data_IF_079385004475
#
_entry.id   IF_079385004475
#
_cell.length_a   1.000
_cell.length_b   1.000
_cell.length_c   1.000
_cell.angle_alpha   90.00
_cell.angle_beta   90.00
_cell.angle_gamma   90.00
#
_symmetry.space_group_name_H-M   'P 1'
#
loop_
_entity.id
_entity.type
_entity.pdbx_description
1 polymer ?
#
# COMPACT_ATOMS: atom_id res chain seq x y z
N UNK A 1 -25.96 -4.62 -14.86
CA UNK A 1 -25.93 -5.14 -13.60
C UNK A 1 -24.38 -5.03 -12.84
N UNK A 2 -23.27 -4.35 -13.39
CA UNK A 2 -21.74 -4.57 -13.13
C UNK A 2 -21.63 -3.95 -11.57
N UNK A 3 -22.59 -2.46 -11.22
CA UNK A 3 -22.41 -1.60 -10.72
C UNK A 3 -22.31 -2.20 -9.16
N UNK A 4 -23.34 -2.47 -8.73
CA UNK A 4 -23.73 -2.92 -7.81
C UNK A 4 -22.72 -4.12 -7.59
N UNK A 5 -22.02 -5.49 -7.50
CA UNK A 5 -21.56 -6.48 -7.53
C UNK A 5 -20.03 -5.84 -7.74
N UNK A 6 -19.37 -4.32 -7.95
CA UNK A 6 -18.29 -3.64 -8.33
C UNK A 6 -18.29 -3.01 -6.33
N UNK A 7 -19.38 -2.36 -6.66
CA UNK A 7 -19.83 -1.89 -4.65
C UNK A 7 -19.67 -2.76 -4.12
N UNK A 8 -20.22 -3.76 -4.21
CA UNK A 8 -20.45 -5.22 -2.94
C UNK A 8 -19.07 -5.30 -2.69
N UNK A 9 -18.04 -5.81 -3.63
CA UNK A 9 -16.98 -6.34 -3.41
C UNK A 9 -15.65 -5.36 -2.87
N UNK A 10 -16.08 -3.85 -3.50
CA UNK A 10 -15.21 -2.82 -2.62
C UNK A 10 -15.60 -2.80 -0.95
N UNK A 11 -16.64 -3.21 -0.94
CA UNK A 11 -17.63 -2.50 0.31
C UNK A 11 -16.77 -4.10 1.57
N UNK A 12 -16.86 -5.16 1.04
CA UNK A 12 -16.28 -6.34 1.81
C UNK A 12 -14.84 -6.40 1.81
N UNK A 13 -14.02 -5.80 0.78
CA UNK A 13 -13.06 -5.46 1.28
C UNK A 13 -12.41 -4.66 2.31
N UNK A 14 -13.40 -3.64 2.06
CA UNK A 14 -12.96 -2.44 3.05
C UNK A 14 -13.45 -3.14 4.63
N UNK A 15 -14.57 -3.84 5.08
CA UNK A 15 -15.11 -4.17 6.01
C UNK A 15 -13.80 -5.28 6.28
N UNK A 16 -13.03 -6.04 5.81
CA UNK A 16 -12.24 -6.81 5.88
C UNK A 16 -10.96 -5.87 6.38
N UNK A 17 -10.39 -4.92 6.03
CA UNK A 17 -9.87 -3.80 6.74
C UNK A 17 -10.06 -3.04 8.06
N UNK A 18 -11.30 -2.96 8.12
CA UNK A 18 -11.91 -2.25 9.48
C UNK A 18 -11.64 -3.10 10.86
N UNK A 19 -11.75 -4.99 10.70
CA UNK A 19 -12.20 -5.67 11.05
C UNK A 19 -10.35 -5.38 11.81
N UNK A 20 -9.11 -5.61 10.77
CA UNK A 20 -7.62 -5.96 11.35
C UNK A 20 -7.06 -3.93 11.72
N UNK A 21 -7.84 -3.07 12.91
CA UNK A 21 -7.86 -2.10 13.20
C UNK A 21 -6.04 -1.62 12.83
N UNK A 22 -5.64 -2.43 12.67
CA UNK A 22 -3.72 -1.49 12.65
C UNK A 22 -3.39 -1.46 11.44
N UNK A 23 -4.00 -2.64 10.76
CA UNK A 23 -3.25 -2.59 9.05
C UNK A 23 -4.46 -1.50 8.47
N UNK A 24 -5.89 -1.44 8.69
CA UNK A 24 -7.04 -1.14 8.22
C UNK A 24 -6.48 0.89 8.40
N UNK A 25 -5.94 1.20 9.29
CA UNK A 25 -4.94 2.67 9.47
C UNK A 25 -4.33 2.42 8.18
N UNK A 26 -3.28 1.68 8.35
CA UNK A 26 -2.11 1.66 7.20
C UNK A 26 -2.50 2.04 5.67
N UNK A 27 -3.71 1.03 5.67
CA UNK A 27 -3.71 0.82 4.17
C UNK A 27 -4.63 2.30 3.72
N UNK A 28 -5.71 2.74 4.79
CA UNK A 28 -6.17 3.91 4.81
C UNK A 28 -5.26 5.46 4.60
N UNK A 29 -3.88 4.91 5.35
CA UNK A 29 -3.07 5.84 5.25
C UNK A 29 -2.79 6.49 3.72
N UNK A 30 -2.28 5.01 3.37
CA UNK A 30 -1.76 5.13 1.78
C UNK A 30 -2.57 5.25 0.45
N UNK A 31 -4.04 5.20 0.60
CA UNK A 31 -4.96 5.28 -0.39
C UNK A 31 -5.15 6.63 0.29
N UNK A 32 -5.39 7.07 1.25
CA UNK A 32 -5.37 8.93 0.98
C UNK A 32 -4.21 9.81 0.19
N UNK A 33 -3.35 9.69 1.06
CA UNK A 33 -1.62 9.97 0.70
C UNK A 33 -1.31 9.37 -0.78
N UNK A 34 -1.85 8.92 -1.11
CA UNK A 34 -1.06 7.98 -2.03
C UNK A 34 -0.01 6.43 -2.30
N UNK A 35 0.72 5.90 -2.69
CA UNK A 35 1.43 5.00 -2.72
C UNK A 35 2.74 6.26 -1.99
N UNK A 36 3.55 5.15 -1.08
CA UNK A 36 4.75 5.93 -0.54
C UNK A 36 6.14 6.04 -1.69
N UNK A 37 6.63 7.72 -1.70
CA UNK A 37 7.65 7.31 -2.93
C UNK A 37 8.72 6.24 -2.55
N UNK A 38 8.41 4.99 -3.12
CA UNK A 38 9.83 4.11 -3.60
C UNK A 38 10.94 5.07 -2.85
N UNK A 39 11.41 4.41 -1.61
CA UNK A 39 12.89 5.00 -1.05
C UNK A 39 14.59 4.87 -2.26
N UNK A 40 14.84 5.98 -1.77
CA UNK A 40 16.35 6.29 -2.42
C UNK A 40 17.41 6.08 -2.05
N UNK A 41 18.42 5.61 -2.43
CA UNK A 41 19.91 5.61 -1.38
C UNK A 41 21.06 6.28 -2.75
N UNK A 42 21.70 7.11 -1.88
CA UNK A 42 23.09 7.39 -2.62
C UNK A 42 24.04 6.37 -2.52
N UNK A 43 24.23 5.98 -3.73
CA UNK A 43 25.46 4.82 -3.56
C UNK A 43 26.50 5.39 -4.96
N UNK A 44 27.66 6.06 -4.11
CA UNK A 44 29.00 6.55 -4.93
C UNK A 44 28.35 8.33 -5.94
N UNK A 45 27.60 9.02 -4.79
CA UNK A 45 27.06 10.04 -5.20
C UNK A 45 26.02 10.21 -6.71
N UNK A 46 25.87 8.81 -6.79
CA UNK A 46 24.51 8.84 -7.80
C UNK A 46 23.26 8.47 -6.67
N UNK A 47 22.29 9.10 -6.94
CA UNK A 47 20.87 8.48 -6.29
C UNK A 47 20.11 7.51 -7.46
N UNK A 48 20.14 6.42 -6.41
CA UNK A 48 19.26 5.42 -7.01
C UNK A 48 18.15 5.07 -6.38
N UNK A 49 17.08 4.43 -6.54
CA UNK A 49 15.94 3.76 -5.84
C UNK A 49 16.82 1.81 -5.32
N UNK A 50 16.09 1.85 -3.89
CA UNK A 50 16.19 0.63 -3.64
C UNK A 50 16.07 -0.08 -4.16
N UNK A 51 16.72 -1.56 -3.83
CA UNK A 51 15.94 -2.45 -4.37
C UNK A 51 15.43 -2.95 -3.43
N UNK A 52 14.49 -3.92 -3.44
CA UNK A 52 13.62 -4.36 -1.93
C UNK A 52 14.23 -5.14 -0.90
N UNK A 53 15.34 -6.33 -1.09
CA UNK A 53 16.46 -6.45 -0.09
C UNK A 53 17.04 -5.53 0.23
N UNK A 54 17.41 -4.30 -0.12
CA UNK A 54 17.63 -3.62 0.54
C UNK A 54 17.03 -2.04 1.27
N UNK A 55 15.76 -2.84 1.61
CA UNK A 55 14.49 -1.73 2.63
C UNK A 55 14.88 -2.40 4.11
N UNK A 56 14.87 -0.95 4.66
CA UNK A 56 14.27 -1.95 6.11
C UNK A 56 13.04 -2.41 6.34
N UNK A 57 12.93 -3.00 7.25
CA UNK A 57 11.09 -3.61 7.91
C UNK A 57 10.50 -3.01 7.91
N UNK A 58 10.22 -1.95 8.01
CA UNK A 58 9.54 -0.72 8.04
C UNK A 58 9.12 0.17 6.87
N UNK A 59 10.30 -0.01 5.81
CA UNK A 59 9.83 0.73 4.36
C UNK A 59 8.98 -0.95 3.72
N UNK A 60 9.69 -2.21 3.90
CA UNK A 60 9.31 -3.12 3.40
C UNK A 60 7.80 -3.27 3.65
N UNK A 61 7.51 -3.22 5.19
CA UNK A 61 6.17 -3.47 5.08
C UNK A 61 5.35 -2.69 4.73
N UNK A 62 5.26 -1.24 4.59
CA UNK A 62 4.97 -0.18 4.01
C UNK A 62 4.57 -0.67 2.45
N UNK A 63 5.64 -0.62 1.67
CA UNK A 63 5.67 -1.30 0.68
C UNK A 63 4.26 -2.60 0.07
N UNK A 64 4.69 -3.49 0.89
CA UNK A 64 3.69 -4.44 0.88
C UNK A 64 2.35 -3.88 0.99
N UNK A 65 1.97 -2.78 1.98
CA UNK A 65 0.17 -2.50 2.21
C UNK A 65 0.19 -1.46 0.90
N UNK A 66 1.43 -0.53 0.93
CA UNK A 66 0.58 -0.11 -0.97
C UNK A 66 0.22 -0.76 -1.78
N UNK A 67 1.19 -2.13 -2.07
CA UNK A 67 0.89 -3.23 -2.69
C UNK A 67 -0.70 -3.27 -3.04
N UNK A 68 -1.43 -3.88 -1.57
CA UNK A 68 -2.50 -4.05 -1.00
C UNK A 68 -3.66 -3.18 -1.23
N UNK A 69 -3.17 -2.18 -1.43
CA UNK A 69 -3.92 -1.07 -1.62
C UNK A 69 -4.48 -0.37 -2.44
N UNK A 70 -3.20 -0.61 -3.75
CA UNK A 70 -3.48 -0.47 -5.25
C UNK A 70 -4.26 -1.96 -5.91
N UNK A 71 -4.44 -2.83 -5.14
CA UNK A 71 -5.24 -4.09 -5.66
C UNK A 71 -7.09 -3.84 -4.98
N UNK A 72 -6.79 -3.16 -3.95
CA UNK A 72 -8.15 -2.29 -3.68
C UNK A 72 -9.32 -1.81 -4.39
N UNK A 73 -8.16 -0.85 -4.90
CA UNK A 73 -8.76 0.09 -5.61
C UNK A 73 -8.86 -0.49 -6.86
N UNK A 74 -8.07 -0.78 -7.93
CA UNK A 74 -8.19 -1.63 -9.14
C UNK A 74 -9.19 -2.58 -9.09
#
# INVERSE_FOLDING_TARGET
MLEKDMYDSWKSRMELYMLNEQQGRMILESVEHGPLLWPTIEEDGVTRLKKYSELSAAEAIQADYDVKATNIIL
#
